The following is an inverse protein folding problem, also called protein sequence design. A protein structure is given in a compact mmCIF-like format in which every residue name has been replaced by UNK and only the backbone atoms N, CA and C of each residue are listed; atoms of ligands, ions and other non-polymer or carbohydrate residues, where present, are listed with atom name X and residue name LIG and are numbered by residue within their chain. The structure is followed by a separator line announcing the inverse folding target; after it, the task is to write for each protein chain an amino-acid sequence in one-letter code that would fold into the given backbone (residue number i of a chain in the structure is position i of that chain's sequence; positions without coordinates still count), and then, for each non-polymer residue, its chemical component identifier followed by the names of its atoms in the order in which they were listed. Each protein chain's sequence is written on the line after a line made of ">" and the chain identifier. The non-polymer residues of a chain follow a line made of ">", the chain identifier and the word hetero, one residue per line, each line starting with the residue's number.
data_IF_604435108968
#
_entry.id   IF_604435108968
#
_cell.length_a   1.000
_cell.length_b   1.000
_cell.length_c   1.000
_cell.angle_alpha   90.00
_cell.angle_beta   90.00
_cell.angle_gamma   90.00
#
_symmetry.space_group_name_H-M   'P 1'
#
loop_
_entity.id
_entity.type
_entity.pdbx_description
1 polymer ?
#
# COMPACT_ATOMS: atom_id res chain seq x y z
N UNK A 1 9.88 -31.70 -1.68
CA UNK A 1 9.46 -31.65 -0.77
C UNK A 1 7.86 -32.52 -1.11
N UNK A 2 7.76 -33.28 0.67
CA UNK A 2 6.24 -33.67 0.93
C UNK A 2 5.70 -32.76 1.19
N UNK A 3 4.04 -32.90 1.16
CA UNK A 3 3.51 -31.82 0.91
C UNK A 3 2.67 -32.08 2.80
N UNK A 4 2.61 -30.66 3.27
CA UNK A 4 1.88 -31.28 5.00
C UNK A 4 0.38 -31.41 4.43
N UNK A 5 0.25 -32.39 4.68
CA UNK A 5 -1.43 -32.00 5.04
C UNK A 5 -2.24 -32.00 6.03
N UNK A 6 -1.79 -32.26 6.95
CA UNK A 6 -1.97 -31.84 8.74
C UNK A 6 -2.73 -29.98 8.88
N UNK A 7 -3.40 -29.87 9.32
CA UNK A 7 -3.85 -28.55 9.58
C UNK A 7 -2.52 -27.52 10.72
N UNK A 8 -2.35 -28.49 11.58
CA UNK A 8 -1.85 -28.09 12.75
C UNK A 8 -0.37 -28.06 12.15
N UNK A 9 0.01 -28.57 11.41
CA UNK A 9 1.36 -28.26 10.77
C UNK A 9 1.20 -27.44 9.89
N UNK A 10 0.12 -26.95 9.33
CA UNK A 10 0.34 -26.05 8.44
C UNK A 10 0.43 -24.39 9.54
N UNK A 11 -0.66 -25.14 10.01
CA UNK A 11 -0.56 -23.49 11.07
C UNK A 11 0.51 -22.84 11.90
N UNK A 12 1.15 -24.09 12.23
CA UNK A 12 2.57 -23.98 12.80
C UNK A 12 3.51 -23.02 11.85
N UNK A 13 3.54 -23.60 10.51
CA UNK A 13 4.29 -23.13 9.28
C UNK A 13 3.82 -21.62 9.32
N UNK A 14 2.67 -21.32 9.30
CA UNK A 14 2.26 -19.69 8.90
C UNK A 14 3.07 -19.12 10.28
N UNK A 15 2.83 -19.20 11.54
CA UNK A 15 3.17 -19.22 12.51
C UNK A 15 5.05 -18.52 12.33
N UNK A 16 5.50 -19.83 11.98
CA UNK A 16 6.69 -19.30 11.32
C UNK A 16 7.20 -18.51 10.22
N UNK A 17 6.98 -18.32 9.36
CA UNK A 17 6.79 -17.77 8.11
C UNK A 17 6.63 -16.04 8.72
N UNK A 18 5.29 -16.16 9.66
CA UNK A 18 5.28 -14.70 10.08
C UNK A 18 6.52 -14.53 10.83
N UNK A 19 6.45 -14.92 11.78
CA UNK A 19 8.35 -14.30 12.24
C UNK A 19 9.22 -14.42 11.72
N UNK A 20 9.61 -15.10 10.55
CA UNK A 20 10.89 -14.90 9.93
C UNK A 20 10.66 -13.73 9.14
N UNK A 21 9.39 -13.31 8.85
CA UNK A 21 8.99 -12.12 7.84
C UNK A 21 8.98 -10.51 8.84
N UNK A 22 8.62 -11.02 9.94
CA UNK A 22 8.98 -9.68 11.16
C UNK A 22 10.25 -9.54 11.05
N UNK A 23 11.72 -10.91 11.38
CA UNK A 23 12.50 -10.73 11.35
C UNK A 23 13.27 -9.99 10.21
N UNK A 24 12.98 -10.48 9.12
CA UNK A 24 13.62 -9.77 7.74
C UNK A 24 13.30 -8.26 7.34
N UNK A 25 12.02 -8.40 7.75
CA UNK A 25 11.35 -6.58 7.67
C UNK A 25 12.26 -5.74 8.34
N UNK A 26 12.20 -5.88 9.80
CA UNK A 26 12.89 -5.31 10.49
C UNK A 26 14.72 -5.41 10.32
N UNK A 27 15.12 -6.11 9.76
CA UNK A 27 16.66 -6.39 9.74
C UNK A 27 16.89 -5.05 8.28
N UNK A 28 15.61 -5.31 7.53
CA UNK A 28 15.96 -4.83 6.10
C UNK A 28 15.60 -3.23 6.80
N UNK A 29 14.54 -2.58 7.63
CA UNK A 29 14.49 -1.24 8.07
C UNK A 29 15.51 -0.65 8.84
N UNK A 30 16.51 -1.70 9.84
CA UNK A 30 17.86 -1.18 10.44
C UNK A 30 18.81 -1.05 9.11
N UNK A 31 19.04 -1.83 8.10
CA UNK A 31 20.05 -1.96 7.32
C UNK A 31 19.57 -0.12 6.65
N UNK A 32 18.53 -0.33 6.18
CA UNK A 32 17.87 1.06 5.32
C UNK A 32 17.98 2.82 6.01
N UNK A 33 17.65 2.93 7.84
CA UNK A 33 17.77 3.28 8.57
C UNK A 33 19.35 3.43 8.72
N UNK A 34 19.72 2.80 8.73
CA UNK A 34 21.88 3.09 8.57
C UNK A 34 22.20 3.46 7.50
N UNK A 35 22.08 3.51 6.78
CA UNK A 35 22.35 4.11 5.24
C UNK A 35 21.67 5.57 5.33
N UNK A 36 20.31 6.12 5.73
CA UNK A 36 19.64 6.48 5.79
C UNK A 36 20.74 7.97 6.67
N UNK A 37 20.98 7.41 7.82
CA UNK A 37 22.02 8.26 8.68
C UNK A 37 22.92 8.59 8.36
N UNK A 38 23.78 7.67 7.72
CA UNK A 38 25.29 7.79 7.27
C UNK A 38 25.08 8.40 6.21
N UNK A 39 24.40 8.18 5.10
CA UNK A 39 24.94 8.36 3.31
C UNK A 39 23.85 9.52 3.02
N UNK A 40 22.52 9.59 4.26
CA UNK A 40 21.48 10.33 3.82
C UNK A 40 20.16 9.61 2.86
N UNK A 41 19.31 10.01 2.03
CA UNK A 41 18.09 9.84 1.28
C UNK A 41 19.18 9.34 0.03
N UNK A 42 20.15 9.84 -0.10
CA UNK A 42 20.47 9.49 -1.66
C UNK A 42 21.43 7.97 -1.64
N UNK A 43 21.81 7.98 -0.54
CA UNK A 43 22.31 6.58 -0.10
C UNK A 43 21.32 5.28 0.21
N UNK A 44 20.72 5.79 0.88
CA UNK A 44 19.43 4.74 0.96
C UNK A 44 18.97 4.05 0.00
N UNK A 45 18.26 5.24 -0.83
CA UNK A 45 17.61 4.80 -2.63
C UNK A 45 18.37 4.43 -3.33
N UNK A 46 20.22 4.49 -3.45
CA UNK A 46 20.89 3.87 -3.98
C UNK A 46 21.17 2.14 -4.17
N UNK A 47 20.73 1.89 -2.43
CA UNK A 47 21.37 0.75 -2.14
C UNK A 47 20.17 -0.41 -3.05
N UNK A 48 19.88 -1.11 -3.50
CA UNK A 48 19.33 -1.99 -4.15
C UNK A 48 18.57 -3.06 -3.52
N UNK A 49 18.73 -2.94 -1.70
CA UNK A 49 17.70 -3.80 -0.84
C UNK A 49 16.34 -2.32 -0.74
N UNK A 50 16.80 -1.51 -1.10
CA UNK A 50 15.65 -0.27 -0.73
C UNK A 50 14.33 -0.53 -2.16
N UNK A 51 14.97 -0.87 -3.23
CA UNK A 51 14.21 -1.64 -4.65
C UNK A 51 13.30 -2.49 -3.99
N UNK A 52 14.31 -3.82 -3.55
CA UNK A 52 13.75 -5.04 -3.31
C UNK A 52 12.13 -4.90 -2.06
N UNK A 53 12.88 -3.88 -1.21
CA UNK A 53 11.83 -3.73 -0.39
C UNK A 53 10.60 -2.75 -0.87
N UNK A 54 10.67 -1.94 -1.29
CA UNK A 54 9.89 -1.27 -2.22
C UNK A 54 8.74 -2.13 -2.71
N UNK A 55 9.44 -2.84 -3.87
CA UNK A 55 8.70 -3.49 -4.51
C UNK A 55 7.83 -4.55 -3.75
N UNK A 56 8.39 -5.40 -2.28
CA UNK A 56 7.55 -6.08 -1.95
C UNK A 56 6.77 -6.05 -1.18
N UNK A 57 6.58 -4.30 -0.79
CA UNK A 57 6.07 -3.66 0.54
C UNK A 57 4.68 -3.49 -0.46
N UNK A 58 4.90 -2.79 -2.37
CA UNK A 58 3.42 -2.75 -3.07
C UNK A 58 3.05 -3.85 -3.43
N UNK A 59 3.73 -5.22 -3.18
CA UNK A 59 2.86 -6.48 -3.72
C UNK A 59 1.96 -6.57 -2.83
N UNK A 60 3.06 -6.87 -1.25
CA UNK A 60 2.16 -6.79 -0.14
C UNK A 60 0.71 -5.88 0.03
N UNK A 61 0.43 -4.93 -0.24
CA UNK A 61 -0.49 -4.23 0.15
C UNK A 61 -1.40 -4.39 -1.04
N UNK A 62 -1.48 -4.89 -2.53
CA UNK A 62 -2.05 -5.21 -2.96
C UNK A 62 -2.90 -6.65 -2.70
N UNK A 63 -1.83 -7.92 -2.16
CA UNK A 63 -2.30 -8.81 -1.97
C UNK A 63 -3.70 -8.60 -0.41
N UNK A 64 -2.87 -8.06 0.30
CA UNK A 64 -3.78 -7.04 1.30
C UNK A 64 -5.12 -6.50 1.21
N UNK A 65 -4.76 -5.41 0.29
CA UNK A 65 -6.18 -4.98 -0.15
C UNK A 65 -7.06 -6.27 -0.81
N UNK A 66 -6.71 -6.94 -1.28
CA UNK A 66 -7.63 -8.44 -1.83
C UNK A 66 -8.02 -9.17 -0.43
N UNK A 67 -7.46 -9.50 0.20
CA UNK A 67 -8.22 -10.61 0.95
C UNK A 67 -8.77 -9.39 1.74
N UNK A 68 -8.34 -7.73 2.58
CA UNK A 68 -9.67 -7.37 2.82
C UNK A 68 -11.04 -7.28 2.50
N UNK A 69 -11.38 -7.06 0.50
CA UNK A 69 -12.37 -6.65 0.34
C UNK A 69 -13.17 -7.97 0.39
N UNK A 70 -13.08 -9.21 0.67
CA UNK A 70 -13.60 -10.49 0.82
C UNK A 70 -14.00 -10.32 2.03
N UNK A 71 -13.33 -9.95 3.40
CA UNK A 71 -13.82 -10.05 4.49
C UNK A 71 -14.60 -8.94 4.62
N UNK A 72 -14.79 -7.61 4.06
CA UNK A 72 -15.54 -6.57 4.00
C UNK A 72 -16.73 -7.24 3.98
N UNK A 73 -17.80 -6.54 5.16
CA UNK A 73 -19.41 -6.79 5.38
C UNK A 73 -19.96 -6.42 4.19
N UNK A 74 -20.71 -7.34 3.27
CA UNK A 74 -21.24 -7.32 2.18
C UNK A 74 -22.68 -6.12 1.76
N UNK A 75 -23.30 -5.94 2.72
CA UNK A 75 -24.14 -5.04 2.63
C UNK A 75 -23.70 -2.89 1.87
N UNK A 76 -22.81 -3.07 1.54
CA UNK A 76 -22.18 -1.95 0.75
C UNK A 76 -22.00 -1.49 -0.53
N UNK A 77 -22.89 -0.34 -0.84
CA UNK A 77 -22.53 -0.37 -2.23
C UNK A 77 -21.46 -0.03 -2.64
N UNK A 78 -20.83 -0.51 -4.12
CA UNK A 78 -19.29 -0.31 -4.07
C UNK A 78 -19.50 1.13 -3.95
N UNK A 79 -20.61 1.63 -4.96
CA UNK A 79 -20.16 3.26 -5.51
C UNK A 79 -20.06 4.14 -4.48
N UNK A 80 -20.75 4.02 -3.21
CA UNK A 80 -20.86 5.08 -2.34
C UNK A 80 -19.58 4.92 -1.90
N UNK A 81 -18.76 3.69 -1.28
CA UNK A 81 -17.19 3.50 -1.25
C UNK A 81 -16.15 4.42 -1.72
N UNK A 82 -16.49 4.52 -3.07
CA UNK A 82 -15.42 4.98 -3.70
C UNK A 82 -16.00 6.43 -3.41
N UNK A 83 -16.81 7.27 -3.52
CA UNK A 83 -16.43 8.11 -3.18
C UNK A 83 -16.23 8.80 -2.33
N UNK A 84 -16.30 8.27 -1.42
CA UNK A 84 -15.51 8.24 0.19
C UNK A 84 -14.23 8.24 -0.04
N UNK A 85 -13.81 7.06 -0.56
CA UNK A 85 -12.33 6.78 -0.85
C UNK A 85 -11.80 8.21 -1.63
N UNK A 86 -12.19 8.37 -2.62
CA UNK A 86 -11.81 9.66 -4.00
C UNK A 86 -11.73 10.93 -2.95
N UNK A 87 -13.14 11.34 -2.03
CA UNK A 87 -12.76 12.45 -1.17
C UNK A 87 -11.48 12.40 -0.89
N UNK A 88 -11.56 11.53 0.28
CA UNK A 88 -10.23 11.03 1.30
C UNK A 88 -8.87 11.16 0.71
N UNK A 89 -9.08 10.37 -1.12
CA UNK A 89 -7.69 11.41 -1.71
C UNK A 89 -7.64 13.01 -1.94
N UNK A 90 -8.21 12.97 -2.79
CA UNK A 90 -8.61 14.55 -2.85
C UNK A 90 -8.03 15.92 -1.91
N UNK A 91 -9.09 15.19 -0.67
CA UNK A 91 -8.51 16.00 0.85
C UNK A 91 -6.59 15.93 0.74
N UNK A 92 -6.54 14.53 1.49
CA UNK A 92 -5.32 14.81 1.49
C UNK A 92 -3.94 15.25 0.35
N UNK A 93 -4.37 14.78 -0.62
CA UNK A 93 -3.73 15.61 -2.33
C UNK A 93 -3.84 17.36 -1.87
N UNK A 94 -4.61 17.68 -1.54
CA UNK A 94 -4.71 18.91 -1.37
C UNK A 94 -4.29 19.63 -0.27
N UNK A 95 -4.34 19.27 1.20
CA UNK A 95 -3.49 19.26 1.86
C UNK A 95 -2.37 19.05 2.36
N UNK A 96 -1.38 18.10 1.21
CA UNK A 96 0.18 17.87 0.82
C UNK A 96 0.30 18.71 0.01
N UNK A 97 -0.41 19.34 -1.29
CA UNK A 97 -0.20 20.24 -2.28
C UNK A 97 0.09 21.64 -1.79
N UNK A 98 -0.86 21.99 -0.31
CA UNK A 98 -1.49 23.19 0.24
C UNK A 98 0.23 23.36 1.22
N UNK A 99 0.38 22.55 1.78
CA UNK A 99 1.76 22.62 2.40
C UNK A 99 2.73 22.38 1.95
N UNK A 100 3.19 21.97 1.11
CA UNK A 100 4.27 22.33 -0.10
C UNK A 100 4.19 24.13 -0.95
N UNK A 101 2.83 24.29 -1.04
CA UNK A 101 2.89 25.41 -1.26
C UNK A 101 3.27 26.42 -0.24
N UNK A 102 2.77 26.54 1.04
CA UNK A 102 3.35 27.43 2.10
C UNK A 102 4.70 27.28 2.49
N UNK A 103 5.64 26.21 2.18
CA UNK A 103 6.92 25.85 2.40
C UNK A 103 7.88 27.16 1.14
N UNK A 104 8.36 27.79 2.33
CA UNK A 104 9.80 29.14 2.01
C UNK A 104 10.49 28.95 0.55
N UNK A 105 9.47 29.45 -0.42
CA UNK A 105 10.94 29.42 -1.80
C UNK A 105 10.10 28.48 -2.60
N UNK A 106 9.24 27.71 -2.34
CA UNK A 106 8.33 27.09 -3.43
C UNK A 106 7.42 28.03 -4.11
N UNK A 107 7.09 28.02 -5.51
CA UNK A 107 5.58 28.45 -5.98
C UNK A 107 4.79 27.90 -6.19
N UNK A 108 3.53 28.50 -6.16
CA UNK A 108 2.00 28.00 -5.54
C UNK A 108 2.25 26.66 -6.87
N UNK A 109 2.51 26.88 -8.04
CA UNK A 109 3.09 25.35 -9.06
C UNK A 109 3.34 24.97 -8.25
N UNK A 110 4.46 24.42 -7.81
CA UNK A 110 5.31 23.38 -7.46
C UNK A 110 4.44 22.57 -6.35
N UNK A 111 3.45 23.21 -5.35
CA UNK A 111 2.34 22.46 -4.53
C UNK A 111 1.48 22.08 -5.60
N UNK A 112 0.74 22.62 -6.40
CA UNK A 112 -0.44 21.80 -7.44
C UNK A 112 0.26 20.64 -8.25
N UNK A 113 1.42 20.99 -8.59
CA UNK A 113 2.26 19.99 -9.66
C UNK A 113 2.68 18.74 -8.19
N UNK A 114 3.06 18.81 -6.98
CA UNK A 114 3.62 17.37 -6.48
C UNK A 114 1.98 17.02 -5.59
N UNK A 115 0.35 17.87 -5.50
CA UNK A 115 -0.71 17.42 -5.43
C UNK A 115 -1.20 16.52 -6.43
N UNK A 116 -0.99 17.06 -7.86
CA UNK A 116 -1.49 16.28 -8.51
C UNK A 116 -0.86 15.08 -8.79
N UNK A 117 0.63 14.76 -8.52
CA UNK A 117 1.51 13.06 -8.94
C UNK A 117 1.18 12.58 -7.72
N UNK A 118 0.31 13.12 -6.13
CA UNK A 118 -0.17 12.23 -5.26
C UNK A 118 -1.81 11.77 -5.68
N UNK A 119 -2.62 12.82 -6.20
CA UNK A 119 -3.82 12.61 -6.64
C UNK A 119 -4.01 11.20 -7.60
N UNK A 120 -2.92 11.17 -8.85
CA UNK A 120 -2.91 10.32 -9.82
C UNK A 120 -2.27 9.10 -9.74
N UNK A 121 -1.39 9.29 -8.23
CA UNK A 121 -0.50 7.97 -7.89
C UNK A 121 -1.67 7.19 -6.60
N UNK A 122 -2.69 7.21 -5.75
CA UNK A 122 -3.49 7.11 -5.70
C UNK A 122 -5.13 6.63 -5.60
N UNK A 123 -5.20 7.15 -7.14
CA UNK A 123 -6.10 7.00 -7.97
C UNK A 123 -6.18 5.30 -8.60
N UNK A 124 -4.76 5.03 -8.57
CA UNK A 124 -4.54 3.38 -9.11
C UNK A 124 -5.18 2.15 -8.20
N UNK A 125 -4.57 2.56 -7.06
CA UNK A 125 -5.18 1.25 -5.95
C UNK A 125 -6.78 1.59 -5.76
N UNK A 126 -7.20 2.65 -5.69
CA UNK A 126 -8.31 3.35 -5.44
C UNK A 126 -9.49 2.45 -6.02
N UNK A 127 -8.97 2.57 -8.11
CA UNK A 127 -9.68 1.93 -8.78
C UNK A 127 -9.75 0.48 -8.32
N UNK A 128 -8.24 -0.11 -8.09
CA UNK A 128 -7.89 -1.39 -8.10
C UNK A 128 -9.08 -2.39 -7.17
N UNK A 129 -9.22 -1.06 -6.22
CA UNK A 129 -10.65 -1.26 -5.06
C UNK A 129 -11.80 -1.69 -5.28
N UNK A 130 -12.24 -0.59 -6.46
CA UNK A 130 -12.97 -1.06 -7.14
C UNK A 130 -13.61 -1.78 -7.55
N UNK A 131 -13.05 -1.84 -8.72
CA UNK A 131 -12.82 -3.50 -9.80
C UNK A 131 -12.83 -4.84 -8.53
N UNK A 132 -12.40 -4.77 -7.78
CA UNK A 132 -12.51 -5.93 -7.09
C UNK A 132 -13.54 -5.97 -6.22
N UNK A 133 -14.42 -4.82 -6.03
CA UNK A 133 -15.54 -4.95 -5.17
C UNK A 133 -16.77 -5.21 -5.75
N UNK A 134 -16.88 -4.30 -7.34
CA UNK A 134 -17.85 -4.64 -8.76
C UNK A 134 -17.49 -6.48 -8.84
N UNK A 135 -16.33 -7.00 -9.36
CA UNK A 135 -16.19 -8.46 -9.21
C UNK A 135 -16.95 -9.26 -8.40
N UNK A 136 -16.59 -8.92 -7.13
CA UNK A 136 -17.22 -10.04 -6.06
C UNK A 136 -18.77 -9.51 -5.85
N UNK A 137 -19.40 -8.37 -6.36
CA UNK A 137 -20.81 -8.49 -6.38
C UNK A 137 -21.23 -9.06 -7.76
N UNK A 138 -20.90 -9.04 -8.86
CA UNK A 138 -21.07 -9.91 -9.78
C UNK A 138 -20.94 -11.47 -9.93
N UNK A 139 -20.54 -11.71 -9.15
CA UNK A 139 -19.96 -13.24 -9.09
C UNK A 139 -21.55 -13.46 -7.96
N UNK A 140 -21.74 -13.05 -6.80
CA UNK A 140 -23.01 -13.02 -6.11
C UNK A 140 -24.02 -12.93 -6.83
N UNK A 141 -24.30 -12.25 -7.39
CA UNK A 141 -25.69 -12.46 -8.63
C UNK A 141 -25.81 -13.47 -9.30
N UNK A 142 -24.63 -13.77 -9.98
CA UNK A 142 -24.29 -15.23 -10.42
C UNK A 142 -24.74 -16.59 -9.80
N UNK A 143 -24.77 -16.60 -8.57
CA UNK A 143 -24.60 -17.45 -7.71
C UNK A 143 -26.41 -17.72 -7.37
#
# INVERSE_FOLDING_TARGET
>A
MKKIRDERLQLKNLKNIRVVYIVQTLGILAILGYDLTTKGLDGMTSNPVWIVFMVSVIVNAYLSMTISVDHEERQRSPVKRLYISLTVISVLSAIIGLFVSFSDGQKVWNGLIIGGIIFVSFLVPVLYIFKLRKDNLEEEISN
#
